data_IF_155614807975
#
_entry.id   IF_155614807975
#
_cell.length_a   1.000
_cell.length_b   1.000
_cell.length_c   1.000
_cell.angle_alpha   90.00
_cell.angle_beta   90.00
_cell.angle_gamma   90.00
#
_symmetry.space_group_name_H-M   'P 1'
#
loop_
_entity.id
_entity.type
_entity.pdbx_description
1 polymer ?
#
# COMPACT_ATOMS: atom_id res chain seq x y z
N UNK A 1 -0.92 -5.37 -4.99
CA UNK A 1 0.05 -5.34 -3.47
C UNK A 1 -0.81 -3.93 -3.07
N UNK A 2 -2.02 -4.08 -2.27
CA UNK A 2 -1.86 -2.98 -1.78
C UNK A 2 -0.79 -2.12 -0.53
N UNK A 3 0.07 -3.15 -0.40
CA UNK A 3 1.17 -3.04 0.76
C UNK A 3 2.47 -2.11 0.30
N UNK A 4 1.95 -2.54 -1.09
CA UNK A 4 3.86 -2.12 -2.04
C UNK A 4 4.77 -3.61 -1.38
N UNK A 5 4.54 -4.14 -0.52
CA UNK A 5 5.83 -5.02 -0.52
C UNK A 5 6.60 -6.42 -1.36
N UNK A 6 5.18 -6.30 -2.34
CA UNK A 6 6.03 -8.06 -3.10
C UNK A 6 7.21 -7.03 -3.78
N UNK A 7 8.26 -7.55 -3.39
CA UNK A 7 10.14 -7.19 -4.06
C UNK A 7 9.31 -7.67 -6.14
N UNK A 8 10.36 -6.75 -6.50
CA UNK A 8 10.23 -6.60 -7.76
C UNK A 8 10.22 -8.15 -8.95
N UNK A 9 11.31 -9.62 -8.15
CA UNK A 9 11.55 -10.42 -8.76
C UNK A 9 10.19 -11.37 -8.34
N UNK A 10 9.58 -11.29 -7.40
CA UNK A 10 8.70 -11.51 -7.11
C UNK A 10 7.07 -11.53 -7.96
N UNK A 11 6.82 -10.00 -8.35
CA UNK A 11 6.23 -9.39 -9.16
C UNK A 11 6.49 -10.59 -10.44
N UNK A 12 7.60 -10.24 -11.05
CA UNK A 12 7.62 -10.78 -12.35
C UNK A 12 7.33 -12.08 -12.59
N UNK A 13 8.14 -12.91 -11.26
CA UNK A 13 7.47 -14.36 -11.36
C UNK A 13 5.84 -14.91 -11.13
N UNK A 14 5.07 -13.82 -10.66
CA UNK A 14 3.70 -13.68 -10.70
C UNK A 14 2.89 -13.43 -11.51
N UNK A 15 2.77 -12.21 -12.09
CA UNK A 15 2.62 -11.76 -13.33
C UNK A 15 2.54 -13.00 -14.33
N UNK A 16 4.07 -13.40 -14.71
CA UNK A 16 4.43 -14.67 -15.87
C UNK A 16 3.31 -15.93 -15.15
N UNK A 17 2.91 -16.80 -14.68
CA UNK A 17 2.02 -17.34 -13.69
C UNK A 17 0.70 -17.15 -14.27
N UNK A 18 0.49 -16.08 -13.86
CA UNK A 18 -0.56 -15.52 -14.11
C UNK A 18 -0.88 -15.55 -15.39
N UNK A 19 -0.53 -14.77 -16.44
CA UNK A 19 -0.48 -14.91 -18.06
C UNK A 19 -0.03 -16.26 -18.35
N UNK A 20 -0.15 -17.71 -17.84
CA UNK A 20 -0.01 -18.79 -18.32
C UNK A 20 -1.30 -19.63 -17.81
N UNK A 21 -2.00 -19.12 -16.84
CA UNK A 21 -3.16 -19.50 -16.04
C UNK A 21 -4.05 -19.28 -16.43
N UNK A 22 -4.07 -17.72 -16.75
CA UNK A 22 -5.09 -17.05 -17.14
C UNK A 22 -5.81 -16.49 -18.41
N UNK A 23 -6.88 -16.40 -19.35
CA UNK A 23 -6.73 -16.01 -20.45
C UNK A 23 -7.75 -14.13 -20.51
N UNK A 24 -7.53 -13.56 -19.15
CA UNK A 24 -8.15 -12.44 -18.75
C UNK A 24 -6.80 -11.32 -18.67
N UNK A 25 -7.24 -9.72 -18.89
CA UNK A 25 -5.65 -9.05 -18.74
C UNK A 25 -5.70 -8.91 -17.47
N UNK A 26 -4.47 -8.65 -17.12
CA UNK A 26 -3.19 -8.75 -15.47
C UNK A 26 -3.84 -7.49 -15.59
N UNK A 27 -4.13 -6.98 -14.81
CA UNK A 27 -3.79 -5.41 -14.01
C UNK A 27 -3.12 -5.53 -12.74
N UNK A 28 -1.80 -4.86 -12.34
CA UNK A 28 -0.92 -4.48 -11.28
C UNK A 28 -0.76 -3.44 -10.75
N UNK A 29 -1.87 -3.68 -9.66
CA UNK A 29 -1.76 -2.34 -8.35
C UNK A 29 -0.32 -2.59 -7.54
N UNK A 30 0.08 -1.46 -6.97
CA UNK A 30 1.03 -1.34 -6.15
C UNK A 30 1.35 -0.10 -5.35
N UNK A 31 2.06 0.39 -4.37
CA UNK A 31 2.42 1.25 -3.46
C UNK A 31 3.45 1.68 -3.06
N UNK A 32 4.51 2.41 -3.19
CA UNK A 32 5.50 2.54 -3.13
C UNK A 32 6.17 2.87 -1.91
N UNK A 33 5.43 3.10 -0.51
CA UNK A 33 5.73 3.20 1.03
C UNK A 33 7.22 2.60 1.14
N UNK A 34 7.27 0.81 0.60
CA UNK A 34 8.79 0.07 1.07
C UNK A 34 9.51 0.46 0.39
N UNK A 35 9.58 1.43 -0.62
CA UNK A 35 10.54 1.22 -2.02
C UNK A 35 10.46 0.41 -2.84
N UNK A 36 9.30 -0.52 -3.07
CA UNK A 36 9.30 -1.13 -4.26
C UNK A 36 9.05 -0.83 -5.60
N UNK A 37 7.97 0.28 -5.46
CA UNK A 37 6.57 0.49 -6.38
C UNK A 37 7.38 0.71 -7.63
N UNK A 38 8.21 1.41 -8.19
CA UNK A 38 8.37 1.89 -9.64
C UNK A 38 9.62 0.65 -9.61
N UNK A 39 9.81 0.19 -9.43
CA UNK A 39 10.87 -1.14 -9.81
C UNK A 39 10.16 -2.63 -9.87
N UNK A 40 8.83 -2.64 -9.11
CA UNK A 40 7.90 -3.53 -9.12
C UNK A 40 6.59 -3.52 -10.42
N UNK A 41 6.44 -1.95 -10.64
CA UNK A 41 5.40 -2.29 -12.13
C UNK A 41 6.34 -2.15 -12.97
N UNK A 42 8.11 -1.92 -13.31
CA UNK A 42 8.97 -2.16 -14.60
C UNK A 42 8.73 -3.68 -14.60
N UNK A 43 9.16 -4.19 -13.44
CA UNK A 43 9.14 -5.62 -13.60
C UNK A 43 7.87 -6.52 -14.52
N UNK A 44 6.32 -5.99 -13.13
CA UNK A 44 5.42 -6.15 -14.21
C UNK A 44 5.16 -6.04 -15.83
N UNK A 45 5.40 -5.15 -16.11
CA UNK A 45 5.28 -4.37 -17.56
C UNK A 45 6.49 -5.11 -18.22
N UNK A 46 7.30 -5.55 -18.03
CA UNK A 46 8.51 -7.02 -18.68
C UNK A 46 8.10 -7.82 -18.22
N UNK A 47 6.74 -8.51 -17.50
CA UNK A 47 6.55 -9.78 -17.30
C UNK A 47 5.54 -9.85 -18.27
N UNK A 48 4.82 -8.65 -18.72
CA UNK A 48 3.55 -8.70 -19.54
C UNK A 48 2.05 -8.36 -18.82
N UNK A 49 2.46 -7.37 -18.10
CA UNK A 49 1.16 -7.14 -17.37
C UNK A 49 0.29 -6.28 -18.43
N UNK A 50 -0.68 -6.26 -18.29
CA UNK A 50 -1.58 -5.60 -19.85
C UNK A 50 -2.17 -4.03 -19.01
N UNK A 51 -2.16 -3.79 -17.98
CA UNK A 51 -2.74 -2.78 -17.28
C UNK A 51 -1.68 -2.55 -15.89
N UNK A 52 -1.35 -1.36 -15.79
CA UNK A 52 -0.73 -0.68 -14.59
C UNK A 52 -1.23 0.45 -13.82
N UNK A 53 -1.54 0.14 -12.28
CA UNK A 53 -1.67 1.52 -11.87
C UNK A 53 -0.47 2.25 -11.41
N UNK A 54 -1.06 3.62 -11.39
CA UNK A 54 0.00 4.55 -11.66
C UNK A 54 -0.72 5.95 -10.98
N UNK A 55 0.20 6.90 -10.61
CA UNK A 55 -0.58 8.34 -10.06
C UNK A 55 0.24 9.43 -10.83
N UNK A 56 -0.75 10.04 -10.68
CA UNK A 56 -0.25 11.84 -11.53
C UNK A 56 0.96 12.41 -10.81
N UNK A 57 1.97 13.12 -10.88
CA UNK A 57 3.36 13.84 -10.05
C UNK A 57 3.36 14.01 -9.45
N UNK A 58 2.66 14.61 -8.72
CA UNK A 58 2.23 15.53 -6.89
C UNK A 58 1.67 14.54 -6.47
N UNK A 59 0.93 13.56 -6.57
CA UNK A 59 0.27 12.62 -5.63
C UNK A 59 0.78 11.14 -5.83
N UNK A 60 1.99 11.39 -6.50
CA UNK A 60 2.76 9.40 -6.70
C UNK A 60 4.00 9.54 -6.06
N UNK A 61 4.49 8.20 -5.86
CA UNK A 61 5.53 7.60 -5.10
C UNK A 61 5.09 8.03 -3.52
N UNK A 62 5.96 7.44 -2.34
CA UNK A 62 5.85 7.14 -1.14
C UNK A 62 4.08 6.62 -0.69
N UNK A 63 3.34 7.01 -0.30
CA UNK A 63 2.26 6.28 -0.09
C UNK A 63 1.16 5.99 -0.72
N UNK A 64 1.52 6.65 -2.48
CA UNK A 64 0.97 6.62 -3.76
C UNK A 64 1.53 5.34 -4.34
N UNK A 65 0.83 5.15 -5.63
CA UNK A 65 1.34 4.08 -6.67
C UNK A 65 2.28 5.06 -7.52
N UNK A 66 3.45 4.58 -8.53
CA UNK A 66 4.23 5.09 -8.89
C UNK A 66 3.90 6.27 -9.68
N UNK A 67 4.65 7.27 -10.04
CA UNK A 67 4.02 8.31 -11.30
C UNK A 67 4.57 7.85 -12.83
N UNK A 68 3.38 8.13 -13.26
CA UNK A 68 3.24 7.93 -14.43
C UNK A 68 4.63 8.25 -15.83
N UNK A 69 4.66 9.58 -15.26
CA UNK A 69 5.54 10.05 -16.30
C UNK A 69 7.00 9.12 -15.90
N UNK A 70 7.09 8.51 -14.85
CA UNK A 70 8.44 7.69 -14.77
C UNK A 70 7.89 6.05 -15.37
N UNK A 71 6.48 6.09 -15.39
CA UNK A 71 6.43 4.82 -16.26
C UNK A 71 6.61 5.42 -17.96
N UNK A 72 5.92 6.43 -18.00
CA UNK A 72 6.09 6.60 -19.50
C UNK A 72 7.09 6.73 -20.14
N UNK A 73 8.81 7.21 -19.26
CA UNK A 73 9.78 6.84 -19.57
C UNK A 73 10.32 5.84 -19.77
N UNK A 74 9.86 4.51 -19.34
CA UNK A 74 10.44 3.32 -19.43
C UNK A 74 9.66 2.81 -20.58
N UNK A 75 8.24 3.14 -20.74
CA UNK A 75 7.56 2.86 -21.84
C UNK A 75 8.50 3.20 -23.32
N UNK A 76 8.28 4.45 -23.54
CA UNK A 76 9.12 5.08 -24.19
C UNK A 76 10.85 4.44 -24.53
N UNK A 77 11.58 3.87 -23.50
CA UNK A 77 12.90 3.70 -23.54
C UNK A 77 12.86 1.71 -24.22
N UNK A 78 11.43 1.11 -23.37
CA UNK A 78 11.29 -0.29 -24.12
C UNK A 78 10.22 -0.23 -25.14
N UNK A 79 10.04 0.83 -26.01
CA UNK A 79 9.52 0.69 -27.26
C UNK A 79 7.95 0.31 -26.85
N UNK A 80 7.22 0.44 -25.89
CA UNK A 80 5.85 0.30 -25.77
C UNK A 80 5.12 1.49 -25.55
N UNK A 81 3.65 1.31 -26.23
CA UNK A 81 3.26 2.80 -26.42
C UNK A 81 2.25 2.70 -24.83
N UNK A 82 2.49 3.36 -24.25
CA UNK A 82 1.63 4.01 -23.24
C UNK A 82 0.40 4.75 -23.68
N UNK A 83 -0.95 3.82 -23.44
CA UNK A 83 -2.53 4.20 -23.44
C UNK A 83 -2.83 5.28 -22.87
N UNK A 84 -2.22 6.41 -22.66
CA UNK A 84 -2.46 7.35 -21.91
C UNK A 84 -2.45 8.55 -22.53
N UNK A 85 -3.01 9.36 -22.24
CA UNK A 85 -2.98 10.97 -22.90
C UNK A 85 -2.03 12.25 -21.71
N UNK A 86 -0.67 11.55 -22.22
CA UNK A 86 0.37 12.88 -21.26
C UNK A 86 0.05 14.05 -21.52
N UNK A 87 -0.28 14.31 -22.59
CA UNK A 87 -0.67 16.29 -23.19
C UNK A 87 -1.93 16.36 -21.06
N UNK A 88 -2.92 15.54 -21.29
CA UNK A 88 -3.25 15.85 -20.18
C UNK A 88 -3.16 15.59 -18.99
N UNK A 89 -2.75 14.81 -18.46
CA UNK A 89 -1.48 14.55 -17.30
C UNK A 89 -0.70 15.42 -17.05
N UNK A 90 -0.01 16.28 -17.60
CA UNK A 90 0.99 17.05 -17.84
C UNK A 90 -0.37 18.77 -17.64
N UNK A 91 -1.10 18.86 -17.94
CA UNK A 91 -1.71 20.05 -18.00
C UNK A 91 -2.56 19.94 -16.40
N UNK A 92 -2.92 19.06 -15.91
CA UNK A 92 -3.56 18.33 -15.01
C UNK A 92 -2.64 18.53 -13.62
N UNK A 93 -1.35 18.47 -14.05
CA UNK A 93 -0.28 18.35 -12.52
C UNK A 93 0.21 19.56 -12.49
N UNK A 94 -0.37 20.73 -13.24
CA UNK A 94 -0.13 22.17 -12.97
C UNK A 94 -1.06 22.38 -11.86
N UNK A 95 -2.93 21.94 -11.98
CA UNK A 95 -3.59 22.34 -10.80
C UNK A 95 -3.33 21.42 -9.80
N UNK A 96 -3.12 20.68 -9.78
CA UNK A 96 -2.70 19.24 -8.64
C UNK A 96 -1.72 19.13 -7.82
N UNK A 97 -0.26 20.40 -8.02
CA UNK A 97 0.58 20.98 -7.18
C UNK A 97 -0.34 22.13 -6.14
N UNK A 98 -0.79 22.62 -6.24
CA UNK A 98 -1.57 23.57 -5.55
C UNK A 98 -2.81 22.87 -4.64
N UNK A 99 -3.13 22.20 -5.27
CA UNK A 99 -4.48 21.12 -4.53
C UNK A 99 -3.73 20.12 -3.28
N UNK A 100 -2.38 19.70 -3.35
CA UNK A 100 -1.18 19.20 -2.88
C UNK A 100 -0.85 20.00 -1.76
N UNK A 101 -0.33 21.58 -2.17
CA UNK A 101 0.00 22.26 -1.11
C UNK A 101 -1.16 22.63 -0.29
N UNK A 102 -1.94 22.80 -0.45
CA UNK A 102 -3.36 23.33 0.28
C UNK A 102 -3.13 22.20 1.47
N UNK A 103 -3.83 21.05 0.69
CA UNK A 103 -4.35 19.73 1.40
C UNK A 103 -2.69 19.46 2.31
N UNK A 104 -1.57 19.57 1.95
CA UNK A 104 -0.73 19.51 3.03
C UNK A 104 -0.39 20.85 4.37
N UNK A 105 -0.88 22.13 3.76
CA UNK A 105 -1.21 23.00 5.15
C UNK A 105 -2.28 22.76 6.14
N UNK A 106 -3.59 22.44 5.06
CA UNK A 106 -4.92 21.71 6.01
C UNK A 106 -4.64 20.72 6.84
N UNK A 107 -3.53 19.87 6.88
CA UNK A 107 -3.66 18.80 7.31
C UNK A 107 -2.58 18.44 8.09
N UNK A 108 -1.49 18.91 7.57
CA UNK A 108 -0.28 19.09 8.54
C UNK A 108 0.29 20.08 8.93
N UNK A 109 -0.24 21.53 9.19
CA UNK A 109 -0.12 22.90 9.19
C UNK A 109 1.25 23.34 8.57
N UNK A 110 1.54 22.28 7.95
CA UNK A 110 2.95 22.65 7.00
C UNK A 110 2.93 22.39 5.61
N UNK A 111 3.84 23.35 4.74
CA UNK A 111 4.01 22.76 3.31
C UNK A 111 5.07 21.63 3.42
N UNK A 112 5.21 20.63 2.82
CA UNK A 112 6.72 19.69 2.17
C UNK A 112 7.07 19.57 1.12
N UNK A 113 8.16 19.71 0.86
CA UNK A 113 8.76 19.87 -0.44
C UNK A 113 8.01 18.94 -1.42
N UNK A 114 7.80 19.56 -2.19
CA UNK A 114 7.25 19.12 -4.04
C UNK A 114 8.10 18.15 -4.65
N UNK A 115 8.06 17.14 -4.89
CA UNK A 115 8.93 16.80 -6.12
C UNK A 115 9.22 18.04 -7.35
N UNK A 116 10.66 17.79 -7.66
CA UNK A 116 10.76 18.56 -8.80
C UNK A 116 10.30 18.86 -10.16
N UNK A 117 9.36 19.47 -10.71
CA UNK A 117 8.61 19.51 -11.56
C UNK A 117 9.28 18.43 -13.03
N UNK A 118 8.78 18.03 -14.01
CA UNK A 118 8.78 16.97 -14.81
C UNK A 118 7.68 16.88 -15.83
N UNK A 119 8.06 17.12 -17.25
CA UNK A 119 7.03 16.84 -18.22
C UNK A 119 7.58 15.92 -19.36
N UNK A 120 7.50 14.76 -19.32
CA UNK A 120 8.60 13.44 -20.12
C UNK A 120 8.25 13.97 -21.55
N UNK A 121 7.26 14.79 -21.72
CA UNK A 121 7.39 15.51 -23.43
C UNK A 121 8.05 16.59 -23.41
N UNK A 122 8.28 17.27 -22.65
CA UNK A 122 9.07 18.69 -23.17
C UNK A 122 10.45 18.81 -22.31
N UNK A 123 10.39 18.17 -21.08
CA UNK A 123 11.58 17.80 -20.32
C UNK A 123 13.06 17.00 -20.77
N UNK A 124 13.90 17.64 -20.82
CA UNK A 124 15.34 16.43 -20.82
C UNK A 124 15.37 15.94 -19.95
N UNK A 125 15.61 14.75 -19.83
CA UNK A 125 16.39 14.02 -18.17
C UNK A 125 17.81 14.80 -19.05
N UNK A 126 18.57 15.10 -17.20
CA UNK A 126 20.27 14.54 -17.47
C UNK A 126 20.93 13.50 -17.35
N UNK A 127 21.64 13.24 -18.33
CA UNK A 127 22.44 12.21 -19.24
C UNK A 127 22.85 10.98 -17.97
N UNK A 128 23.05 11.13 -16.62
CA UNK A 128 23.04 10.25 -16.02
C UNK A 128 21.98 9.83 -15.10
N UNK A 129 20.02 10.44 -15.12
CA UNK A 129 19.41 10.33 -14.79
C UNK A 129 18.91 9.26 -15.96
N UNK A 130 18.77 9.58 -17.04
CA UNK A 130 18.70 9.03 -18.41
C UNK A 130 19.51 7.35 -18.15
N UNK A 131 20.65 7.32 -18.02
CA UNK A 131 21.66 6.27 -17.99
C UNK A 131 20.84 5.58 -16.45
N UNK A 132 20.15 6.26 -16.08
CA UNK A 132 19.40 4.85 -14.49
C UNK A 132 18.59 4.02 -14.63
N UNK A 133 17.82 4.64 -15.93
CA UNK A 133 16.25 4.04 -16.37
C UNK A 133 16.56 3.19 -17.36
N UNK A 134 17.72 3.18 -17.94
CA UNK A 134 18.49 2.19 -18.76
C UNK A 134 19.53 1.16 -18.08
N UNK A 135 19.74 0.93 -16.88
CA UNK A 135 20.47 0.69 -15.71
C UNK A 135 18.81 -0.09 -15.10
N UNK A 136 18.01 0.16 -14.81
CA UNK A 136 16.86 -0.39 -14.43
C UNK A 136 16.62 -1.22 -15.51
N UNK A 137 16.04 -1.11 -16.38
CA UNK A 137 15.37 -1.93 -17.92
C UNK A 137 16.85 -2.86 -17.51
N UNK A 138 17.98 -2.84 -17.62
CA UNK A 138 18.80 -3.86 -17.69
C UNK A 138 19.14 -4.84 -16.60
N UNK A 139 19.14 -4.47 -15.29
CA UNK A 139 18.61 -5.00 -14.15
C UNK A 139 17.28 -6.02 -13.77
N UNK A 140 16.61 -5.42 -14.63
CA UNK A 140 15.44 -6.24 -14.20
C UNK A 140 15.39 -7.13 -14.97
N UNK A 141 15.84 -7.22 -16.64
CA UNK A 141 15.55 -8.06 -17.42
C UNK A 141 16.95 -9.27 -16.90
N UNK A 142 18.24 -8.62 -16.19
CA UNK A 142 18.79 -9.57 -15.86
C UNK A 142 18.59 -10.61 -14.38
N UNK A 143 17.04 -10.21 -13.90
CA UNK A 143 16.98 -10.55 -12.71
C UNK A 143 18.14 -9.87 -11.47
N UNK A 144 18.49 -8.79 -11.85
CA UNK A 144 19.29 -8.39 -10.48
C UNK A 144 18.48 -7.35 -9.36
N UNK A 145 17.32 -7.76 -8.80
CA UNK A 145 16.80 -7.02 -7.55
C UNK A 145 17.52 -5.61 -7.24
N UNK A 146 18.94 -6.11 -6.57
CA UNK A 146 19.34 -5.22 -5.83
C UNK A 146 19.81 -3.63 -6.87
N UNK A 147 20.45 -4.14 -7.93
CA UNK A 147 20.94 -3.12 -9.28
C UNK A 147 19.51 -3.01 -9.39
N UNK A 148 18.49 -2.65 -9.87
CA UNK A 148 17.15 -2.57 -10.43
C UNK A 148 16.56 -1.69 -8.98
N UNK A 149 16.54 -2.30 -7.90
CA UNK A 149 16.11 -0.77 -6.88
C UNK A 149 16.97 0.21 -6.81
N UNK A 150 18.23 0.14 -6.31
CA UNK A 150 19.12 0.64 -6.58
C UNK A 150 18.97 1.84 -7.66
N UNK A 151 18.99 1.63 -8.79
CA UNK A 151 18.78 2.02 -10.08
C UNK A 151 17.19 3.11 -9.90
N UNK A 152 16.37 2.41 -9.82
CA UNK A 152 14.68 2.76 -9.31
C UNK A 152 15.17 4.15 -8.25
N UNK A 153 15.29 4.02 -6.98
CA UNK A 153 15.62 4.78 -6.22
C UNK A 153 16.72 5.90 -6.57
N UNK A 154 17.60 5.74 -7.03
CA UNK A 154 18.57 7.19 -7.59
C UNK A 154 17.63 7.90 -8.91
N UNK A 155 16.77 7.35 -9.24
CA UNK A 155 15.41 7.79 -10.48
C UNK A 155 14.24 9.02 -9.37
N UNK A 156 13.92 7.92 -8.52
CA UNK A 156 13.27 8.75 -7.50
C UNK A 156 13.82 9.67 -6.46
N UNK A 157 14.70 9.43 -6.43
CA UNK A 157 15.78 10.76 -5.29
C UNK A 157 16.32 11.89 -6.23
N UNK A 158 16.56 11.70 -7.18
CA UNK A 158 16.95 13.10 -8.59
C UNK A 158 15.48 14.01 -8.35
N UNK A 159 14.31 13.36 -8.20
CA UNK A 159 13.09 13.97 -8.67
C UNK A 159 12.72 15.07 -7.23
N UNK A 160 13.41 14.28 -6.14
CA UNK A 160 12.99 14.51 -4.61
C UNK A 160 11.48 13.79 -3.89
N UNK A 161 11.60 12.29 -4.43
CA UNK A 161 10.52 11.54 -4.07
C UNK A 161 10.78 11.12 -2.67
N UNK A 162 9.52 10.56 -1.67
CA UNK A 162 10.04 10.84 -0.51
C UNK A 162 11.29 9.27 -0.91
N UNK A 163 12.20 8.76 0.12
CA UNK A 163 12.74 7.74 0.43
C UNK A 163 11.67 6.04 0.69
N UNK A 164 12.48 5.07 0.89
CA UNK A 164 11.66 3.92 1.39
C UNK A 164 11.45 4.30 3.25
N UNK A 165 10.14 3.61 3.19
CA UNK A 165 9.70 3.77 4.91
C UNK A 165 10.41 2.58 5.81
N UNK A 166 11.55 2.52 5.94
CA UNK A 166 12.13 0.89 6.57
C UNK A 166 11.44 0.82 7.32
N UNK A 167 10.56 1.32 8.38
CA UNK A 167 9.72 0.78 9.56
C UNK A 167 8.58 0.16 8.62
N UNK A 168 7.78 0.82 7.63
CA UNK A 168 7.28 0.02 6.96
C UNK A 168 7.18 -0.94 6.15
N UNK A 169 8.40 -1.39 5.65
CA UNK A 169 8.98 -2.33 5.11
C UNK A 169 9.13 -3.56 6.35
N UNK A 170 10.08 -3.20 7.15
CA UNK A 170 10.13 -4.33 8.37
C UNK A 170 9.01 -4.52 8.99
N UNK A 171 7.98 -3.71 9.22
CA UNK A 171 6.64 -4.12 10.11
C UNK A 171 5.83 -5.01 8.98
N UNK A 172 6.16 -4.85 7.93
CA UNK A 172 5.57 -5.88 6.89
C UNK A 172 4.09 -4.78 6.10
N UNK A 173 3.53 -3.96 6.64
CA UNK A 173 2.46 -3.28 7.07
C UNK A 173 2.23 -2.44 5.36
N UNK A 174 0.95 -1.88 5.08
CA UNK A 174 0.10 -0.72 4.56
C UNK A 174 0.59 0.38 4.54
N UNK A 175 0.99 1.88 3.59
CA UNK A 175 1.29 2.41 4.18
C UNK A 175 -0.11 3.63 4.75
N UNK A 176 -0.65 3.06 4.44
CA UNK A 176 -1.82 4.13 4.90
C UNK A 176 -2.44 3.48 6.45
N UNK A 177 -2.21 2.20 6.30
CA UNK A 177 -2.20 1.37 8.24
C UNK A 177 -1.05 2.51 8.85
N UNK A 178 0.10 2.29 8.55
CA UNK A 178 1.39 3.28 8.79
C UNK A 178 0.48 4.66 9.27
N UNK A 179 0.72 6.06 8.36
CA UNK A 179 -0.86 6.78 8.45
C UNK A 179 -1.18 7.30 9.11
N UNK A 180 -2.87 5.64 9.64
CA UNK A 180 -3.31 6.08 10.32
C UNK A 180 -2.87 5.81 11.99
N UNK A 181 -1.74 5.15 12.05
CA UNK A 181 -1.19 4.66 13.38
C UNK A 181 -0.55 6.09 13.73
N UNK A 182 0.29 6.81 12.90
CA UNK A 182 1.37 8.06 13.49
C UNK A 182 -0.44 8.85 13.32
N UNK A 183 -1.22 9.66 12.58
CA UNK A 183 -2.28 10.47 12.72
C UNK A 183 -2.95 9.98 14.33
N UNK A 184 -3.43 8.87 14.44
CA UNK A 184 -3.74 8.24 16.02
C UNK A 184 -2.87 9.16 17.65
N UNK A 185 -1.68 8.24 17.05
CA UNK A 185 -0.43 8.78 17.98
C UNK A 185 -0.32 10.10 18.16
N UNK A 186 -0.55 10.88 17.17
CA UNK A 186 -0.07 12.62 17.20
C UNK A 186 -1.23 12.96 17.81
N UNK A 187 -2.41 12.84 18.05
CA UNK A 187 -4.04 13.25 18.55
C UNK A 187 -3.53 12.35 20.05
N UNK A 188 -3.24 11.39 20.72
CA UNK A 188 -2.72 10.97 21.69
C UNK A 188 -1.56 11.96 21.97
N UNK A 189 -1.02 12.53 21.87
CA UNK A 189 0.00 13.15 22.36
C UNK A 189 1.26 11.78 22.81
N UNK A 190 1.56 11.12 22.31
CA UNK A 190 1.99 9.88 22.26
C UNK A 190 3.19 8.96 20.97
N UNK A 191 3.33 10.09 20.10
CA UNK A 191 4.24 9.76 18.81
C UNK A 191 5.74 8.97 19.20
N UNK A 192 6.06 9.01 20.37
CA UNK A 192 7.25 8.00 20.78
C UNK A 192 6.82 6.56 20.71
N UNK A 193 5.55 6.43 20.99
CA UNK A 193 5.05 4.85 20.88
C UNK A 193 5.27 4.05 19.92
N UNK A 194 5.08 5.00 18.96
CA UNK A 194 5.40 4.69 17.00
C UNK A 194 5.94 3.19 16.83
N UNK A 195 7.58 3.29 17.69
CA UNK A 195 8.42 2.33 17.31
C UNK A 195 8.34 1.20 18.02
N UNK A 196 7.71 0.94 19.09
CA UNK A 196 7.06 -0.23 19.80
C UNK A 196 5.91 -0.87 19.24
N UNK A 197 4.95 0.07 18.62
CA UNK A 197 3.54 -0.29 18.32
C UNK A 197 4.14 -1.13 16.88
N UNK A 198 4.95 -0.48 16.12
CA UNK A 198 5.35 -1.05 15.25
C UNK A 198 6.11 -2.01 15.21
N UNK A 199 6.84 -3.04 16.23
CA UNK A 199 7.41 -3.68 16.46
C UNK A 199 6.69 -4.70 17.04
N UNK A 200 5.67 -4.84 17.63
CA UNK A 200 4.30 -5.37 18.43
C UNK A 200 3.37 -5.84 17.28
N UNK A 201 3.38 -4.89 15.87
CA UNK A 201 2.79 -5.59 14.33
C UNK A 201 2.51 -7.32 14.60
N UNK A 202 3.46 -7.53 14.30
CA UNK A 202 3.79 -9.05 14.05
C UNK A 202 2.91 -9.93 14.92
N UNK A 203 3.23 -9.54 15.72
CA UNK A 203 2.78 -10.13 16.89
C UNK A 203 1.45 -9.79 17.26
N UNK A 204 0.80 -9.18 17.84
CA UNK A 204 -0.38 -9.02 17.35
C UNK A 204 -1.83 -9.42 15.90
N UNK A 205 -0.74 -9.38 14.82
CA UNK A 205 -1.31 -10.05 13.61
C UNK A 205 -1.76 -11.85 13.82
N UNK A 206 -0.17 -12.26 14.59
CA UNK A 206 -0.16 -13.57 14.60
C UNK A 206 -1.42 -13.96 15.39
N UNK A 207 -1.32 -13.27 16.61
CA UNK A 207 -2.56 -13.50 17.98
C UNK A 207 -3.91 -13.52 17.21
N UNK A 208 -4.11 -12.92 15.98
CA UNK A 208 -5.52 -12.74 15.60
C UNK A 208 -5.42 -13.24 14.49
N UNK A 209 -5.04 -14.71 14.01
CA UNK A 209 -4.80 -15.90 12.89
C UNK A 209 -4.65 -15.02 11.70
N UNK A 210 -3.60 -14.54 11.74
CA UNK A 210 -3.16 -13.81 10.08
C UNK A 210 -3.66 -12.75 9.45
N UNK A 211 -4.70 -12.34 10.22
CA UNK A 211 -5.48 -11.50 9.14
C UNK A 211 -5.08 -10.99 7.87
N UNK A 212 -5.40 -10.23 6.93
CA UNK A 212 -4.73 -9.55 5.82
C UNK A 212 -4.67 -8.33 5.88
N UNK A 213 -3.72 -7.92 5.83
CA UNK A 213 -3.67 -6.69 6.17
C UNK A 213 -4.32 -5.37 5.13
N UNK A 214 -5.80 -5.43 4.86
CA UNK A 214 -6.57 -4.65 4.40
C UNK A 214 -7.66 -4.13 4.98
N UNK A 215 -8.11 -3.23 4.30
CA UNK A 215 -8.94 -2.01 4.99
C UNK A 215 -10.64 -3.37 5.53
N UNK A 216 -11.59 -3.77 6.80
CA UNK A 216 -10.46 -2.93 7.88
C UNK A 216 -9.15 -3.58 8.98
N UNK A 217 -9.25 -4.91 8.62
CA UNK A 217 -8.51 -5.72 9.65
C UNK A 217 -6.77 -5.01 9.84
N UNK A 218 -6.52 -4.30 8.92
CA UNK A 218 -4.96 -3.49 9.14
C UNK A 218 -5.53 -2.67 9.89
N UNK A 219 -6.33 -2.09 9.96
CA UNK A 219 -6.48 -0.84 10.86
C UNK A 219 -6.93 -0.94 12.37
N UNK A 220 -7.98 -2.46 12.54
CA UNK A 220 -8.04 -2.85 13.46
C UNK A 220 -6.48 -3.74 14.38
N UNK A 221 -5.67 -4.36 13.31
CA UNK A 221 -4.61 -4.70 14.35
C UNK A 221 -3.78 -3.98 14.51
N UNK A 222 -3.14 -2.76 13.81
CA UNK A 222 -2.67 -1.10 13.85
C UNK A 222 -3.30 -0.39 15.30
N UNK A 223 -3.91 -0.31 15.39
CA UNK A 223 -5.00 0.40 16.98
C UNK A 223 -4.48 -0.10 17.56
N UNK A 224 -4.33 -2.12 17.96
CA UNK A 224 -4.66 -2.87 18.51
C UNK A 224 -3.35 -3.12 19.48
N UNK A 225 -1.92 -2.66 18.32
CA UNK A 225 -0.76 -3.10 18.18
C UNK A 225 -0.61 -1.51 19.42
N UNK A 226 -1.35 -0.40 18.74
CA UNK A 226 -0.99 0.86 19.54
C UNK A 226 -1.60 0.35 20.79
N UNK A 227 -2.31 0.30 20.78
CA UNK A 227 -3.32 -0.31 21.97
C UNK A 227 -2.36 -1.07 23.44
N UNK A 228 -1.48 -2.02 22.53
CA UNK A 228 -0.79 -3.17 23.45
C UNK A 228 0.52 -2.28 23.75
N UNK A 229 1.12 -1.68 22.92
CA UNK A 229 2.27 -0.38 23.32
C UNK A 229 2.16 0.14 24.27
N UNK A 230 1.07 1.02 24.57
CA UNK A 230 0.25 1.91 25.64
C UNK A 230 0.44 1.25 26.91
N UNK A 231 -0.49 0.16 26.45
CA UNK A 231 -0.48 -1.03 28.16
C UNK A 231 0.55 -1.30 28.73
N UNK A 232 2.04 -2.01 27.60
CA UNK A 232 3.19 -1.95 28.24
C UNK A 232 3.66 -0.40 28.64
N UNK A 233 3.90 0.33 28.19
CA UNK A 233 4.11 1.82 28.78
C UNK A 233 3.78 1.84 30.11
N UNK A 234 2.50 1.52 30.68
CA UNK A 234 1.54 1.73 31.83
C UNK A 234 2.09 1.17 32.36
N UNK A 235 2.88 -0.20 32.61
CA UNK A 235 2.90 -1.34 33.37
C UNK A 235 2.33 -2.32 32.94
N UNK A 236 0.57 -2.22 32.32
CA UNK A 236 -0.02 -3.34 32.02
C UNK A 236 0.14 -4.51 31.32
N UNK A 237 -0.56 -5.36 31.46
CA UNK A 237 -0.49 -6.50 30.65
C UNK A 237 -0.58 -6.30 29.27
N UNK A 238 0.13 -6.85 28.01
CA UNK A 238 -0.84 -6.79 26.45
C UNK A 238 -1.94 -7.04 26.75
N UNK A 239 -2.96 -6.45 25.48
CA UNK A 239 -4.30 -6.86 25.90
C UNK A 239 -5.05 -6.64 27.07
N UNK A 240 -4.61 -5.67 28.01
CA UNK A 240 -5.72 -5.19 28.97
C UNK A 240 -6.41 -4.10 27.86
N UNK A 241 -5.95 -3.33 27.31
CA UNK A 241 -7.00 -2.43 26.97
C UNK A 241 -7.20 -3.30 25.36
N UNK A 242 -8.47 -3.53 24.89
CA UNK A 242 -8.78 -3.40 23.67
C UNK A 242 -9.86 -3.53 23.07
N UNK A 243 -10.19 -2.75 21.42
CA UNK A 243 -11.62 -2.24 20.68
C UNK A 243 -12.36 -3.55 20.42
N UNK A 244 -13.63 -2.83 20.47
CA UNK A 244 -14.81 -4.11 20.35
C UNK A 244 -14.43 -5.15 18.77
N UNK A 245 -13.78 -3.55 18.13
CA UNK A 245 -13.51 -4.33 16.87
C UNK A 245 -12.21 -5.64 16.80
N UNK A 246 -11.20 -5.23 17.21
CA UNK A 246 -10.65 -6.55 17.69
C UNK A 246 -11.00 -7.70 18.74
N UNK A 247 -11.94 -7.54 19.50
CA UNK A 247 -12.79 -8.72 20.32
C UNK A 247 -13.58 -8.97 19.27
N UNK A 248 -14.11 -8.20 17.97
CA UNK A 248 -15.04 -9.07 16.85
C UNK A 248 -14.06 -9.63 15.92
N UNK A 249 -12.91 -9.66 15.59
CA UNK A 249 -11.98 -9.86 14.98
C UNK A 249 -11.50 -11.40 15.79
N UNK A 250 -11.04 -11.39 16.75
CA UNK A 250 -10.62 -12.50 17.65
C UNK A 250 -11.94 -13.41 17.44
N UNK A 251 -12.86 -13.01 17.56
CA UNK A 251 -14.32 -13.60 18.15
C UNK A 251 -14.76 -14.96 16.68
N UNK A 252 -14.30 -13.83 15.60
CA UNK A 252 -14.22 -14.41 14.00
C UNK A 252 -15.76 -13.57 13.32
N UNK A 253 -15.99 -12.75 13.71
CA UNK A 253 -17.23 -11.86 13.06
C UNK A 253 -17.29 -11.49 11.73
N UNK A 254 -15.36 -11.10 11.67
CA UNK A 254 -14.66 -10.99 10.37
C UNK A 254 -14.89 -12.04 9.34
N UNK A 255 -15.25 -13.46 9.19
CA UNK A 255 -14.79 -14.45 8.82
C UNK A 255 -13.26 -15.46 8.82
N UNK A 256 -13.19 -16.34 8.87
CA UNK A 256 -12.16 -17.46 9.00
C UNK A 256 -10.70 -16.83 8.42
N UNK A 257 -10.06 -16.85 9.41
CA UNK A 257 -8.52 -16.33 9.76
C UNK A 257 -7.69 -17.56 9.07
N UNK A 258 -6.80 -17.00 8.03
CA UNK A 258 -6.12 -17.81 7.77
C UNK A 258 -5.16 -18.62 8.70
N UNK A 259 -4.62 -18.38 10.14
CA UNK A 259 -4.55 -19.41 10.96
C UNK A 259 -5.19 -19.56 12.13
N UNK A 260 -5.47 -20.46 12.54
CA UNK A 260 -6.36 -20.90 14.09
C UNK A 260 -5.84 -19.88 15.10
N UNK A 261 -7.02 -19.27 15.48
CA UNK A 261 -6.97 -18.48 16.59
C UNK A 261 -6.51 -19.55 18.15
N UNK A 262 -5.66 -19.21 18.93
CA UNK A 262 -5.52 -19.80 19.99
C UNK A 262 -6.09 -19.71 21.00
N UNK A 263 -7.49 -21.22 21.09
CA UNK A 263 -8.61 -21.05 22.11
C UNK A 263 -8.71 -20.63 23.44
N UNK A 264 -7.44 -20.64 23.79
CA UNK A 264 -7.44 -19.78 25.27
C UNK A 264 -7.19 -18.20 25.48
N UNK A 265 -6.38 -17.79 23.89
CA UNK A 265 -6.56 -17.00 23.84
C UNK A 265 -8.10 -15.83 23.26
N UNK A 266 -8.67 -16.43 22.64
CA UNK A 266 -9.88 -16.27 21.72
C UNK A 266 -11.00 -15.88 23.21
N UNK A 267 -10.97 -17.10 24.40
CA UNK A 267 -11.70 -17.02 25.05
C UNK A 267 -11.05 -15.73 25.97
N UNK A 268 -9.86 -15.56 26.40
CA UNK A 268 -9.37 -14.13 27.09
C UNK A 268 -9.98 -13.02 26.45
N UNK A 269 -9.59 -13.07 25.16
CA UNK A 269 -10.15 -11.38 24.27
C UNK A 269 -11.07 -11.78 24.36
N UNK A 270 -12.29 -12.59 23.91
CA UNK A 270 -13.87 -12.38 23.07
C UNK A 270 -14.51 -13.13 23.91
N UNK A 271 -14.58 -13.70 24.95
CA UNK A 271 -15.05 -14.69 26.26
C UNK A 271 -15.68 -15.71 25.41
N UNK A 272 -15.19 -16.32 24.06
CA UNK A 272 -15.73 -17.55 23.80
C UNK A 272 -14.22 -18.67 23.46
N UNK A 273 -14.26 -19.76 23.32
CA UNK A 273 -13.36 -21.31 22.97
C UNK A 273 -13.41 -21.35 21.07
N UNK A 274 -14.65 -20.88 21.01
CA UNK A 274 -14.85 -21.39 19.73
C UNK A 274 -14.87 -20.24 18.47
N UNK A 275 -15.03 -20.19 17.85
CA UNK A 275 -15.27 -18.99 16.38
C UNK A 275 -16.54 -18.90 16.31
N UNK A 276 -16.93 -18.23 16.50
CA UNK A 276 -18.32 -17.72 16.22
C UNK A 276 -18.41 -16.77 15.56
N UNK A 277 -19.08 -17.03 14.18
CA UNK A 277 -18.85 -15.67 12.92
C UNK A 277 -20.40 -15.18 12.63
N UNK A 278 -20.10 -13.91 12.06
CA UNK A 278 -21.35 -13.12 11.89
C UNK A 278 -22.29 -13.79 11.57
N UNK A 279 -23.53 -13.94 11.87
CA UNK A 279 -24.81 -14.72 11.26
C UNK A 279 -25.27 -13.64 10.47
N UNK A 280 -25.28 -14.50 9.17
CA UNK A 280 -25.78 -14.16 7.88
C UNK A 280 -27.32 -14.51 7.41
N UNK A 281 -27.82 -15.21 8.31
CA UNK A 281 -28.68 -16.21 7.31
C UNK A 281 -29.90 -15.56 7.47
N UNK A 282 -29.85 -14.28 8.56
CA UNK A 282 -30.91 -13.18 8.22
C UNK A 282 -31.40 -12.32 7.10
N UNK A 283 -29.77 -12.46 6.46
CA UNK A 283 -29.61 -11.35 5.41
C UNK A 283 -30.99 -11.91 4.12
N UNK A 284 -32.11 -10.98 4.15
CA UNK A 284 -32.79 -10.78 2.53
C UNK A 284 -32.15 -9.65 1.77
N UNK A 285 -32.32 -10.33 0.77
CA UNK A 285 -32.20 -9.25 -0.31
C UNK A 285 -33.68 -8.19 -0.74
N UNK A 286 -33.45 -7.32 -0.82
CA UNK A 286 -34.53 -6.13 -0.37
C UNK A 286 -34.90 -5.80 -2.32
N UNK A 287 -36.55 -5.50 -2.22
CA UNK A 287 -36.58 -4.41 -3.44
C UNK A 287 -35.80 -3.36 -3.89
N UNK A 288 -34.92 -2.80 -5.02
CA UNK A 288 -34.02 -1.64 -5.64
C UNK A 288 -35.15 -0.75 -6.08
N UNK A 289 -36.45 0.01 -6.12
CA UNK A 289 -36.80 0.43 -7.40
C UNK A 289 -35.86 1.59 -8.12
N UNK A 290 -35.25 1.74 -7.48
CA UNK A 290 -34.11 2.89 -8.51
C UNK A 290 -32.81 2.14 -9.17
N UNK A 291 -33.02 0.49 -9.39
CA UNK A 291 -32.13 0.01 -10.06
C UNK A 291 -33.22 -1.21 -10.53
N UNK A 292 -34.20 -0.74 -11.65
CA UNK A 292 -35.10 -2.06 -11.76
C UNK A 292 -34.03 -2.83 -13.03
N UNK A 293 -32.87 -2.16 -13.33
CA UNK A 293 -32.29 -3.11 -14.71
C UNK A 293 -31.07 -4.07 -14.08
N UNK A 294 -30.72 -3.81 -12.58
CA UNK A 294 -30.31 -4.92 -11.53
C UNK A 294 -31.10 -5.63 -11.47
N UNK A 295 -32.36 -6.16 -11.98
CA UNK A 295 -33.47 -7.17 -10.78
C UNK A 295 -33.58 -6.78 -9.85
N UNK A 296 -34.00 -4.67 -9.60
CA UNK A 296 -34.56 -4.55 -8.68
C UNK A 296 -34.13 -4.61 -7.37
N UNK A 297 -32.73 -5.36 -6.82
CA UNK A 297 -32.86 -6.26 -5.56
C UNK A 297 -31.22 -5.19 -4.71
N UNK A 298 -31.22 -4.91 -3.68
CA UNK A 298 -30.04 -4.46 -3.29
C UNK A 298 -29.17 -5.95 -2.61
#
# INVERSE_FOLDING_TARGET
>A
DMSGLIPPMRVSRLVKLLKQHVDVPIDFHTHCTPGYGLASVLSAILAGADIVDTNCWYFAEGTGAPAIELIYVFCKKLGIELQANMEAVAKINGELKEIRRELELSVFGAEKPAPKAFDPLTDTLPAEIDAEFDKAIAAAKAGDEAALLAACHRIEAHFGFPAPNELVKNAEIPGGMYSNMVAQLKQLKAEEILPRAMELIPTVRLAAGLPPLVTPTSQIVGAQAVACAMDEKAGRPMYTTKSSQFVGLVKGEYGKTPVAIDPEFRLKIAGVREETPYDTSKYQMQPNPELPEAGGVK
#
